data_IF_265538044253
#
_entry.id   IF_265538044253
#
_cell.length_a   1.000
_cell.length_b   1.000
_cell.length_c   1.000
_cell.angle_alpha   90.00
_cell.angle_beta   90.00
_cell.angle_gamma   90.00
#
_symmetry.space_group_name_H-M   'P 1'
#
loop_
_entity.id
_entity.type
_entity.pdbx_description
1 polymer ?
#
# COMPACT_ATOMS: atom_id res chain seq x y z
N UNK A 1 -27.37 -15.57 -13.14
CA UNK A 1 -26.38 -16.37 -11.73
C UNK A 1 -25.00 -15.57 -12.31
N UNK A 2 -25.15 -14.98 -13.88
CA UNK A 2 -23.55 -14.45 -13.90
C UNK A 2 -23.16 -13.32 -13.07
N UNK A 3 -23.76 -12.51 -12.69
CA UNK A 3 -23.54 -11.18 -11.43
C UNK A 3 -22.23 -11.46 -10.83
N UNK A 4 -23.02 -12.34 -9.44
CA UNK A 4 -21.52 -12.45 -8.78
C UNK A 4 -19.95 -13.32 -8.74
N UNK A 5 -20.39 -13.65 -10.13
CA UNK A 5 -18.60 -14.41 -10.85
C UNK A 5 -18.47 -13.11 -11.30
N UNK A 6 -18.98 -12.24 -11.74
CA UNK A 6 -18.41 -10.82 -12.81
C UNK A 6 -17.85 -9.89 -11.41
N UNK A 7 -18.76 -9.74 -10.40
CA UNK A 7 -18.13 -8.62 -9.82
C UNK A 7 -17.09 -9.49 -8.65
N UNK A 8 -16.71 -10.93 -9.09
CA UNK A 8 -15.91 -11.54 -8.12
C UNK A 8 -14.45 -11.28 -8.63
N UNK A 9 -14.45 -11.46 -10.07
CA UNK A 9 -13.69 -10.99 -10.76
C UNK A 9 -12.72 -9.65 -11.25
N UNK A 10 -13.87 -8.92 -11.09
CA UNK A 10 -13.64 -7.31 -10.87
C UNK A 10 -12.73 -6.73 -9.67
N UNK A 11 -13.69 -7.32 -8.77
CA UNK A 11 -12.63 -7.12 -7.18
C UNK A 11 -11.71 -7.65 -7.23
N UNK A 12 -10.71 -8.52 -7.77
CA UNK A 12 -9.87 -9.45 -7.67
C UNK A 12 -9.10 -8.31 -8.73
N UNK A 13 -9.09 -8.01 -9.76
CA UNK A 13 -8.40 -7.71 -11.14
C UNK A 13 -8.07 -6.29 -10.20
N UNK A 14 -8.88 -5.46 -9.27
CA UNK A 14 -8.92 -4.18 -8.87
C UNK A 14 -8.06 -4.24 -7.57
N UNK A 15 -7.75 -5.30 -7.18
CA UNK A 15 -7.18 -5.67 -5.75
C UNK A 15 -5.77 -5.77 -5.93
N UNK A 16 -5.50 -6.04 -7.42
CA UNK A 16 -4.40 -6.56 -7.88
C UNK A 16 -3.89 -5.18 -8.19
N UNK A 17 -4.80 -4.20 -9.19
CA UNK A 17 -3.91 -3.31 -9.44
C UNK A 17 -3.69 -2.10 -8.07
N UNK A 18 -4.53 -2.08 -7.27
CA UNK A 18 -4.32 -1.45 -5.66
C UNK A 18 -2.85 -2.15 -5.34
N UNK A 19 -2.81 -3.39 -5.61
CA UNK A 19 -1.20 -3.71 -4.71
C UNK A 19 -0.05 -3.69 -5.26
N UNK A 20 -0.41 -3.29 -6.75
CA UNK A 20 0.78 -3.05 -7.59
C UNK A 20 0.73 -1.70 -7.29
N UNK A 21 -0.33 -0.56 -7.36
CA UNK A 21 0.15 0.78 -6.75
C UNK A 21 0.74 1.26 -5.61
N UNK A 22 0.52 0.10 -4.46
CA UNK A 22 1.07 0.64 -2.95
C UNK A 22 2.46 -0.16 -3.42
N UNK A 23 3.00 -0.84 -3.94
CA UNK A 23 4.57 -1.52 -4.04
C UNK A 23 5.04 0.07 -5.13
N UNK A 24 5.07 0.59 -5.76
CA UNK A 24 5.40 1.66 -6.44
C UNK A 24 5.50 2.82 -5.41
N UNK A 25 4.23 3.21 -4.79
CA UNK A 25 4.19 4.25 -3.35
C UNK A 25 5.35 3.68 -2.35
N UNK A 26 6.04 2.44 -2.54
CA UNK A 26 7.06 1.94 -1.31
C UNK A 26 7.97 2.64 -1.78
N UNK A 27 8.37 1.91 -3.40
CA UNK A 27 9.37 2.57 -4.02
C UNK A 27 9.98 3.78 -3.95
N UNK A 28 8.95 4.43 -4.46
CA UNK A 28 8.86 6.28 -4.44
C UNK A 28 9.09 6.70 -3.40
N UNK A 29 9.02 6.29 -1.65
CA UNK A 29 8.88 7.00 -0.72
C UNK A 29 10.41 6.42 -0.16
N UNK A 30 10.71 5.12 -0.57
CA UNK A 30 12.00 5.12 -0.18
C UNK A 30 12.89 5.74 -1.48
N UNK A 31 12.80 6.14 -2.43
CA UNK A 31 13.97 6.95 -3.39
C UNK A 31 14.07 8.30 -2.81
N UNK A 32 12.49 8.82 -2.84
CA UNK A 32 12.55 10.43 -2.03
C UNK A 32 13.51 10.24 -0.43
N UNK A 33 13.56 9.18 0.52
CA UNK A 33 14.07 9.09 1.59
C UNK A 33 15.81 9.08 1.43
N UNK A 34 16.18 8.07 0.18
CA UNK A 34 17.60 8.43 -0.58
C UNK A 34 17.94 9.70 -0.94
N UNK A 35 17.02 10.48 -1.88
CA UNK A 35 17.28 11.44 -2.11
C UNK A 35 17.62 12.64 -1.36
N UNK A 36 16.98 12.34 -0.40
CA UNK A 36 16.67 13.62 0.53
C UNK A 36 18.18 13.09 1.62
N UNK A 37 18.46 12.06 1.79
CA UNK A 37 19.63 11.82 2.67
C UNK A 37 21.29 11.96 2.04
N UNK A 38 21.29 11.67 0.39
CA UNK A 38 22.33 12.47 -0.55
C UNK A 38 21.76 13.91 -0.63
N UNK A 39 21.44 14.62 -0.73
CA UNK A 39 21.20 16.09 -0.43
C UNK A 39 21.87 16.65 0.63
N UNK A 40 21.47 16.21 2.59
CA UNK A 40 21.70 16.08 3.39
C UNK A 40 23.18 16.12 3.20
N UNK A 41 24.07 15.18 2.60
CA UNK A 41 25.21 15.21 2.94
C UNK A 41 26.06 16.24 2.11
N UNK A 42 25.42 16.76 1.25
CA UNK A 42 26.27 17.55 0.73
C UNK A 42 26.09 19.34 1.13
N UNK A 43 25.39 19.50 2.22
CA UNK A 43 25.09 20.76 2.33
C UNK A 43 26.18 20.58 3.63
N UNK A 44 26.46 21.98 4.16
CA UNK A 44 27.61 22.45 5.48
C UNK A 44 27.29 23.41 5.94
N UNK A 45 27.80 23.61 7.18
CA UNK A 45 27.14 24.84 8.18
C UNK A 45 25.68 25.00 8.15
N UNK A 46 25.14 25.99 8.32
CA UNK A 46 23.64 26.49 9.48
C UNK A 46 22.43 25.48 8.39
N UNK A 47 23.19 25.07 6.96
CA UNK A 47 21.92 25.00 6.08
C UNK A 47 21.84 24.08 6.08
N UNK A 48 22.74 22.96 6.84
CA UNK A 48 22.70 21.31 6.76
C UNK A 48 21.65 21.55 8.08
N UNK A 49 21.81 21.72 9.43
CA UNK A 49 21.29 22.08 10.23
C UNK A 49 19.56 21.97 9.90
N UNK A 50 19.20 23.12 8.99
CA UNK A 50 17.76 23.35 8.59
C UNK A 50 17.35 22.37 7.61
N UNK A 51 18.07 22.19 7.04
CA UNK A 51 17.78 20.76 6.47
C UNK A 51 17.84 19.26 6.89
N UNK A 52 18.39 19.52 7.97
CA UNK A 52 18.07 17.82 8.69
C UNK A 52 16.94 17.76 9.08
N UNK A 53 16.62 18.86 10.24
CA UNK A 53 14.86 18.97 9.95
C UNK A 53 14.02 19.18 8.97
N UNK A 54 14.13 18.86 7.91
CA UNK A 54 13.28 18.92 6.63
C UNK A 54 13.46 17.13 6.41
N UNK A 55 14.51 16.62 6.61
CA UNK A 55 14.87 14.82 6.30
C UNK A 55 13.95 14.48 7.83
N UNK A 56 14.23 15.14 8.92
CA UNK A 56 13.39 14.69 9.83
C UNK A 56 11.72 14.42 10.40
N UNK A 57 11.35 15.61 9.33
CA UNK A 57 10.13 15.50 9.11
C UNK A 57 9.27 14.31 8.09
N UNK A 58 10.56 14.29 7.21
CA UNK A 58 9.94 13.50 5.90
C UNK A 58 9.93 12.41 6.40
N UNK A 59 10.70 11.85 7.67
CA UNK A 59 10.66 10.29 8.24
C UNK A 59 9.48 10.31 8.80
N UNK A 60 8.93 11.44 10.06
CA UNK A 60 7.75 11.33 10.08
C UNK A 60 6.41 10.91 9.08
N UNK A 61 6.56 12.01 8.00
CA UNK A 61 5.52 11.63 6.90
C UNK A 61 5.62 9.79 5.97
N UNK A 62 7.46 9.64 6.03
CA UNK A 62 7.02 8.32 5.51
C UNK A 62 6.56 6.91 6.67
N UNK A 63 6.93 7.51 7.64
CA UNK A 63 5.79 6.11 8.62
C UNK A 63 4.66 6.56 8.46
N UNK A 64 3.64 7.33 8.36
CA UNK A 64 2.12 8.06 8.20
C UNK A 64 1.90 7.31 6.88
N UNK A 65 2.74 7.24 5.47
CA UNK A 65 2.31 6.47 4.44
C UNK A 65 2.34 5.11 4.76
N UNK A 66 3.61 4.54 4.98
CA UNK A 66 3.90 2.89 5.56
C UNK A 66 2.57 2.28 6.35
N UNK A 67 2.21 3.10 7.57
CA UNK A 67 1.14 2.74 7.90
C UNK A 67 -0.71 2.83 7.07
N UNK A 68 -0.54 3.58 6.36
CA UNK A 68 -1.85 4.09 5.41
C UNK A 68 -1.60 2.53 4.56
N UNK A 69 -0.53 2.60 3.89
CA UNK A 69 -0.33 1.00 2.88
C UNK A 69 -0.55 -0.24 3.59
N UNK A 70 -0.05 -0.36 4.71
CA UNK A 70 -0.31 -1.85 5.65
C UNK A 70 -1.85 -1.75 5.48
N UNK A 71 -2.66 -0.85 6.52
CA UNK A 71 -3.71 -0.81 6.43
C UNK A 71 -4.47 -1.49 5.43
N UNK A 72 -4.55 -0.59 3.70
CA UNK A 72 -5.13 -0.67 2.89
C UNK A 72 -4.40 -2.25 2.63
N UNK A 73 -3.59 -2.79 2.73
CA UNK A 73 -3.17 -3.89 2.38
C UNK A 73 -3.61 -5.11 3.16
N UNK A 74 -4.03 -4.59 4.54
CA UNK A 74 -4.78 -5.53 5.44
C UNK A 74 -6.71 -5.78 5.16
N UNK A 75 -6.99 -4.47 4.48
CA UNK A 75 -8.44 -4.56 4.43
C UNK A 75 -8.68 -5.36 3.00
N UNK A 76 -7.42 -5.44 2.17
CA UNK A 76 -8.11 -5.77 0.62
C UNK A 76 -7.61 -7.16 0.73
N UNK A 77 -6.54 -7.94 1.75
CA UNK A 77 -6.56 -9.13 2.48
C UNK A 77 -7.49 -9.82 2.73
N UNK A 78 -8.43 -8.65 4.26
CA UNK A 78 -10.00 -9.48 4.84
C UNK A 78 -10.96 -9.47 3.76
N UNK A 79 -10.70 -8.27 2.67
CA UNK A 79 -12.16 -8.87 2.15
C UNK A 79 -11.63 -9.77 0.70
N UNK A 80 -10.61 -10.12 0.08
CA UNK A 80 -10.43 -11.32 -0.45
C UNK A 80 -10.47 -12.31 0.20
N UNK A 81 -10.22 -12.84 1.30
CA UNK A 81 -10.55 -13.98 2.35
C UNK A 81 -12.17 -14.05 2.15
N UNK A 82 -13.13 -12.99 2.91
CA UNK A 82 -14.66 -12.95 3.06
C UNK A 82 -14.85 -13.73 1.58
N UNK A 83 -14.15 -12.94 -0.01
CA UNK A 83 -15.12 -13.92 -0.92
C UNK A 83 -14.86 -15.16 -1.44
N UNK A 84 -13.48 -15.76 -0.47
CA UNK A 84 -13.29 -17.23 -0.79
C UNK A 84 -14.36 -17.70 0.20
N UNK A 85 -14.59 -17.13 1.49
CA UNK A 85 -15.76 -18.39 2.16
C UNK A 85 -16.62 -18.03 1.33
N UNK A 86 -17.25 -17.07 1.13
CA UNK A 86 -19.24 -17.12 0.20
C UNK A 86 -18.66 -17.99 -0.65
N UNK A 87 -18.00 -17.84 -1.78
CA UNK A 87 -17.63 -18.64 -2.79
C UNK A 87 -17.78 -20.01 -2.08
N UNK A 88 -17.43 -20.83 -1.39
CA UNK A 88 -16.74 -21.88 -0.54
C UNK A 88 -18.55 -22.03 -0.39
N UNK A 89 -19.13 -21.56 0.85
CA UNK A 89 -20.47 -21.36 0.71
C UNK A 89 -21.19 -22.15 0.06
N UNK A 90 -20.97 -21.01 -0.92
CA UNK A 90 -22.14 -21.33 -1.86
C UNK A 90 -22.45 -22.68 -2.92
N UNK A 91 -21.00 -22.51 -3.25
CA UNK A 91 -20.41 -24.39 -3.50
C UNK A 91 -21.14 -25.55 -2.70
N UNK A 92 -21.34 -25.52 -1.07
CA UNK A 92 -21.47 -26.24 -0.31
C UNK A 92 -23.15 -26.15 -0.69
N UNK A 93 -23.67 -25.11 -0.45
CA UNK A 93 -25.05 -25.14 -0.38
C UNK A 93 -26.03 -25.80 -1.61
N UNK A 94 -25.22 -25.31 -2.91
CA UNK A 94 -25.79 -26.67 -4.38
C UNK A 94 -24.66 -27.70 -4.59
N UNK A 95 -23.71 -28.28 -3.63
CA UNK A 95 -23.60 -29.67 -3.48
C UNK A 95 -24.65 -30.83 -3.10
N UNK A 96 -25.51 -30.98 -3.74
CA UNK A 96 -26.43 -31.93 -3.83
C UNK A 96 -26.35 -33.12 -4.67
#
# INVERSE_FOLDING_TARGET
MSQYQVDSEAVSASASSIRSTIERIQADVAAMHGQLTSLEGSWTGQAAVAFQAVVADWRGTQTRVEESLASITQALSAAAQTYADVEMQNVRMFAV
#
